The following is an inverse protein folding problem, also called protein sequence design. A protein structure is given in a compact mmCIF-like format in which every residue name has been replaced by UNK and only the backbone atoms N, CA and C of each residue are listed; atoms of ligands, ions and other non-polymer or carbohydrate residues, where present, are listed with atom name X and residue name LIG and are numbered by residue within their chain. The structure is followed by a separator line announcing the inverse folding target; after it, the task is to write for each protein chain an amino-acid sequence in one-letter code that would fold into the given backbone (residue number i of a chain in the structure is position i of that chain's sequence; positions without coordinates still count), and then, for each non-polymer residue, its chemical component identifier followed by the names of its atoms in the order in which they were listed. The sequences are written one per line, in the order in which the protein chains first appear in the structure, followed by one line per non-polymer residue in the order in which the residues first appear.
data_IF_633871406780
#
_entry.id   IF_633871406780
#
_cell.length_a   1.000
_cell.length_b   1.000
_cell.length_c   1.000
_cell.angle_alpha   90.00
_cell.angle_beta   90.00
_cell.angle_gamma   90.00
#
_symmetry.space_group_name_H-M   'P 1'
#
loop_
_entity.id
_entity.type
_entity.pdbx_description
1 polymer ?
#
# COMPACT_ATOMS: atom_id res chain seq x y z
N UNK A 1 -46.72 29.68 -11.90
CA UNK A 1 -47.00 28.09 -11.63
C UNK A 1 -45.30 27.60 -11.43
N UNK A 2 -44.75 28.09 -10.18
CA UNK A 2 -43.70 27.88 -9.62
C UNK A 2 -43.65 26.73 -8.32
N UNK A 3 -42.98 26.07 -8.79
CA UNK A 3 -42.71 24.79 -7.88
C UNK A 3 -41.86 25.01 -6.91
N UNK A 4 -41.78 25.48 -5.58
CA UNK A 4 -40.64 25.64 -4.95
C UNK A 4 -40.23 24.09 -4.19
N UNK A 5 -39.06 23.50 -4.46
CA UNK A 5 -38.47 22.16 -3.68
C UNK A 5 -37.92 22.29 -2.30
N UNK A 6 -38.76 21.65 -1.65
CA UNK A 6 -38.06 21.81 0.05
C UNK A 6 -36.70 21.20 -0.14
N UNK A 7 -35.84 22.18 0.38
CA UNK A 7 -34.38 21.97 0.80
C UNK A 7 -34.46 21.72 2.44
N UNK A 8 -34.41 20.07 2.70
CA UNK A 8 -34.48 20.04 4.32
C UNK A 8 -33.20 20.16 4.58
N UNK A 9 -33.06 21.10 4.94
CA UNK A 9 -31.14 21.36 5.96
C UNK A 9 -31.28 20.55 7.03
N UNK A 10 -30.61 19.78 7.25
CA UNK A 10 -30.02 18.58 8.44
C UNK A 10 -29.36 19.33 9.08
N UNK A 11 -29.60 19.85 9.95
CA UNK A 11 -29.06 20.15 11.30
C UNK A 11 -28.50 18.80 12.05
N UNK A 12 -27.58 18.82 11.52
CA UNK A 12 -26.57 16.84 12.44
C UNK A 12 -25.79 17.80 13.53
N UNK A 13 -26.95 17.87 14.25
CA UNK A 13 -26.84 17.54 16.11
C UNK A 13 -26.57 16.57 16.14
N UNK A 14 -25.38 16.04 16.88
CA UNK A 14 -25.35 14.45 17.64
C UNK A 14 -25.60 14.42 18.75
N UNK A 15 -26.32 13.75 19.59
CA UNK A 15 -26.82 13.11 20.66
C UNK A 15 -26.00 13.22 21.45
N UNK A 16 -26.18 13.79 22.64
CA UNK A 16 -25.24 14.29 23.64
C UNK A 16 -24.96 13.11 23.99
N UNK A 17 -23.33 12.96 23.81
CA UNK A 17 -22.43 11.83 24.44
C UNK A 17 -22.40 12.50 25.95
N UNK A 18 -22.94 11.23 27.19
CA UNK A 18 -23.08 11.62 28.22
C UNK A 18 -21.38 11.65 29.27
N UNK A 19 -20.26 11.64 28.74
CA UNK A 19 -18.48 11.41 28.68
C UNK A 19 -18.03 12.64 28.35
N UNK A 20 -16.62 13.05 29.25
CA UNK A 20 -15.95 13.75 28.86
C UNK A 20 -15.16 13.04 27.62
N UNK A 21 -15.55 13.51 26.27
CA UNK A 21 -14.66 13.52 25.17
C UNK A 21 -13.27 13.86 25.17
N UNK A 22 -12.21 13.20 24.95
CA UNK A 22 -11.01 13.81 24.93
C UNK A 22 -10.83 13.96 23.74
N UNK A 23 -9.65 15.16 23.02
CA UNK A 23 -9.63 15.24 21.76
C UNK A 23 -7.59 14.46 22.26
N UNK A 24 -7.44 13.87 21.18
CA UNK A 24 -5.88 13.05 20.81
C UNK A 24 -5.57 13.40 19.64
N UNK A 25 -4.32 14.14 19.31
CA UNK A 25 -3.66 14.17 18.21
C UNK A 25 -3.05 13.10 17.63
N UNK A 26 -3.16 13.27 16.07
CA UNK A 26 -2.53 12.04 15.34
C UNK A 26 -1.31 12.85 14.87
N UNK A 27 -0.29 12.38 14.50
CA UNK A 27 0.74 12.65 13.28
C UNK A 27 0.29 11.77 11.57
N UNK A 28 0.79 12.94 11.20
CA UNK A 28 0.70 12.29 9.92
C UNK A 28 0.87 11.05 9.31
N UNK A 29 1.69 9.67 9.86
CA UNK A 29 2.40 8.87 10.03
C UNK A 29 1.35 7.91 10.80
N UNK A 30 -0.16 8.71 11.05
CA UNK A 30 -1.71 7.76 12.00
C UNK A 30 -2.52 7.70 11.52
N UNK A 31 -2.36 8.43 10.21
CA UNK A 31 -3.72 8.54 9.64
C UNK A 31 -4.15 7.43 8.73
N UNK A 32 -3.24 6.53 8.41
CA UNK A 32 -3.48 5.36 7.69
C UNK A 32 -4.39 4.46 8.02
N UNK A 33 -4.26 4.72 9.67
CA UNK A 33 -5.91 3.75 10.64
C UNK A 33 -7.13 3.93 10.01
N UNK A 34 -7.22 5.48 9.75
CA UNK A 34 -8.68 6.10 8.95
C UNK A 34 -8.82 6.04 7.44
N UNK A 35 -7.93 5.88 7.24
CA UNK A 35 -7.97 6.08 5.71
C UNK A 35 -8.45 4.31 4.94
N UNK A 36 -7.98 3.27 5.91
CA UNK A 36 -8.29 1.52 5.77
C UNK A 36 -9.83 1.75 6.04
N UNK A 37 -10.51 2.39 6.83
CA UNK A 37 -11.94 2.28 7.84
C UNK A 37 -12.98 2.42 6.55
N UNK A 38 -12.74 3.15 5.97
CA UNK A 38 -13.71 4.35 5.17
C UNK A 38 -14.50 3.29 3.97
N UNK A 39 -14.56 2.04 3.73
CA UNK A 39 -14.72 1.20 2.76
C UNK A 39 -14.11 0.44 2.78
N UNK A 40 -13.22 -0.51 3.16
CA UNK A 40 -12.80 -1.78 2.93
C UNK A 40 -13.19 -2.72 3.95
N UNK A 41 -13.58 -2.82 4.67
CA UNK A 41 -14.10 -3.92 5.78
C UNK A 41 -15.62 -3.31 6.17
N UNK A 42 -16.49 -4.39 6.06
CA UNK A 42 -17.97 -4.66 5.91
C UNK A 42 -18.20 -4.17 7.40
N UNK A 43 -18.66 -2.75 7.56
CA UNK A 43 -19.75 -3.45 8.71
C UNK A 43 -19.34 -3.71 10.45
N UNK A 44 -18.39 -4.09 10.47
CA UNK A 44 -17.72 -5.06 11.29
C UNK A 44 -17.04 -3.77 12.14
N UNK A 45 -16.90 -3.27 13.24
CA UNK A 45 -16.16 -2.43 14.07
C UNK A 45 -14.81 -3.05 13.81
N UNK A 46 -13.64 -1.85 12.79
CA UNK A 46 -12.17 -2.50 12.85
C UNK A 46 -12.37 -2.03 14.80
N UNK A 47 -11.94 -2.75 15.09
CA UNK A 47 -11.46 -3.05 16.40
C UNK A 47 -9.94 -2.89 15.95
N UNK A 48 -9.55 -1.83 16.32
CA UNK A 48 -7.84 -1.23 16.20
C UNK A 48 -7.74 -2.87 17.18
N UNK A 49 -6.70 -3.74 15.72
CA UNK A 49 -7.04 -5.24 16.58
C UNK A 49 -6.34 -4.91 18.21
N UNK A 50 -7.30 -5.40 19.06
CA UNK A 50 -6.61 -5.89 20.36
C UNK A 50 -5.66 -6.73 20.41
N UNK A 51 -4.02 -6.25 20.85
CA UNK A 51 -3.15 -6.81 20.99
C UNK A 51 -3.51 -7.91 22.23
N UNK A 52 -4.29 -7.47 23.07
CA UNK A 52 -5.06 -8.27 24.64
C UNK A 52 -5.46 -9.05 24.33
N UNK A 53 -6.52 -9.10 23.13
CA UNK A 53 -7.55 -10.18 22.99
C UNK A 53 -7.37 -11.59 21.65
N UNK A 54 -6.59 -11.84 21.26
CA UNK A 54 -5.76 -12.28 20.72
C UNK A 54 -4.80 -12.68 21.44
N UNK A 55 -5.60 -14.38 22.36
CA UNK A 55 -4.25 -14.95 23.09
C UNK A 55 -3.08 -15.32 22.47
N UNK A 56 -1.89 -14.68 22.54
CA UNK A 56 -0.58 -14.32 22.90
C UNK A 56 -0.10 -15.64 24.24
N UNK A 57 -1.15 -15.64 24.88
CA UNK A 57 -0.47 -17.11 25.45
C UNK A 57 -0.30 -18.41 25.15
N UNK A 58 -1.06 -18.60 23.80
CA UNK A 58 -0.98 -19.36 22.86
C UNK A 58 -0.16 -19.32 21.63
N UNK A 59 1.16 -18.07 22.33
CA UNK A 59 2.50 -18.37 21.40
C UNK A 59 3.23 -19.77 21.86
N UNK A 60 2.68 -20.64 21.71
CA UNK A 60 3.72 -21.89 21.24
C UNK A 60 4.82 -21.53 20.46
N UNK A 61 6.14 -22.43 20.68
CA UNK A 61 7.36 -21.91 19.93
C UNK A 61 7.06 -22.29 18.02
N UNK A 62 6.22 -22.38 17.36
CA UNK A 62 5.80 -22.57 16.27
C UNK A 62 4.97 -21.50 15.66
N UNK A 63 5.29 -20.28 15.09
CA UNK A 63 4.16 -19.56 14.01
C UNK A 63 3.33 -18.57 14.90
N UNK A 64 3.75 -17.40 14.00
CA UNK A 64 3.63 -16.18 14.32
C UNK A 64 1.90 -16.04 13.72
N UNK A 65 0.57 -15.57 14.03
CA UNK A 65 -0.52 -15.88 13.34
C UNK A 65 -0.86 -14.89 12.44
N UNK A 66 -0.71 -14.22 11.33
CA UNK A 66 -0.61 -13.51 10.06
C UNK A 66 -2.58 -13.57 10.02
N UNK A 67 -3.13 -14.27 10.64
CA UNK A 67 -4.79 -15.20 10.82
C UNK A 67 -5.19 -14.39 11.56
N UNK A 68 -6.68 -13.84 11.46
CA UNK A 68 -7.30 -13.08 11.98
C UNK A 68 -8.66 -14.67 11.82
N UNK A 69 -8.87 -15.20 12.95
CA UNK A 69 -9.89 -16.90 12.69
C UNK A 69 -11.29 -15.91 12.90
N UNK A 70 -12.48 -15.59 11.77
CA UNK A 70 -13.85 -15.33 12.10
C UNK A 70 -14.17 -16.64 12.33
N UNK A 71 -15.85 -16.56 12.62
CA UNK A 71 -16.85 -18.02 12.61
C UNK A 71 -16.93 -17.94 11.49
N UNK A 72 -16.42 -17.66 10.05
CA UNK A 72 -16.51 -17.40 8.89
C UNK A 72 -15.41 -17.47 8.11
N UNK A 73 -14.48 -18.10 8.74
CA UNK A 73 -12.76 -18.75 7.81
C UNK A 73 -11.72 -18.08 8.44
N UNK A 74 -10.45 -18.05 7.36
CA UNK A 74 -8.99 -17.66 7.76
C UNK A 74 -9.34 -15.79 7.02
N UNK A 75 -9.03 -14.99 7.80
CA UNK A 75 -8.77 -13.49 7.18
C UNK A 75 -7.21 -13.63 6.90
N UNK A 76 -6.44 -13.05 6.32
CA UNK A 76 -5.36 -12.57 5.68
C UNK A 76 -5.03 -11.26 6.55
N UNK A 77 -4.32 -11.21 7.52
CA UNK A 77 -4.42 -9.81 7.99
C UNK A 77 -2.79 -9.63 8.41
N UNK A 78 -1.48 -9.27 7.99
CA UNK A 78 -0.41 -9.43 7.57
C UNK A 78 0.24 -8.63 8.92
N UNK A 79 -0.30 -7.40 8.54
CA UNK A 79 0.26 -6.29 9.37
C UNK A 79 -0.14 -5.86 10.75
N UNK A 80 0.13 -5.55 11.33
CA UNK A 80 -0.44 -4.53 12.78
C UNK A 80 -0.95 -3.74 12.28
N UNK A 81 -2.12 -2.71 12.16
CA UNK A 81 -3.18 -1.72 12.07
C UNK A 81 -3.41 -0.96 13.53
N UNK A 82 -2.44 -0.26 14.32
CA UNK A 82 -2.26 -0.27 15.48
C UNK A 82 -1.94 1.70 15.45
N UNK A 83 -2.55 2.02 16.63
CA UNK A 83 -2.33 3.87 17.16
C UNK A 83 -1.43 3.62 19.00
N UNK A 84 -0.11 3.77 18.58
CA UNK A 84 0.81 4.07 19.45
C UNK A 84 0.64 5.45 20.15
N UNK A 85 0.25 5.59 21.71
CA UNK A 85 0.61 6.52 22.25
C UNK A 85 1.38 6.43 23.04
N UNK A 86 1.83 7.45 24.09
CA UNK A 86 2.81 7.93 24.75
C UNK A 86 2.13 7.34 26.35
N UNK A 87 3.31 7.30 27.44
CA UNK A 87 3.01 7.00 28.94
C UNK A 87 1.66 8.09 29.49
N UNK A 88 2.49 9.22 29.10
CA UNK A 88 1.58 10.48 29.48
C UNK A 88 -0.06 10.65 28.67
N UNK A 89 -0.01 9.69 27.53
CA UNK A 89 -1.68 9.95 26.81
C UNK A 89 -2.07 9.04 27.60
N UNK A 90 -1.66 7.39 27.38
CA UNK A 90 -2.18 6.70 28.18
C UNK A 90 -3.25 7.08 29.87
N UNK A 91 -1.78 7.41 30.48
CA UNK A 91 -2.62 7.20 31.56
C UNK A 91 -3.72 8.89 31.90
N UNK A 92 -3.60 9.61 30.82
CA UNK A 92 -4.66 10.80 30.94
C UNK A 92 -5.85 10.48 29.69
N UNK A 93 -6.10 9.14 29.22
CA UNK A 93 -6.59 8.89 28.55
C UNK A 93 -7.58 7.40 29.13
N UNK A 94 -7.05 7.14 30.19
CA UNK A 94 -7.29 5.75 31.18
C UNK A 94 -8.60 5.88 31.45
N UNK A 95 -9.65 5.25 31.18
CA UNK A 95 -11.23 5.19 31.63
C UNK A 95 -12.34 5.72 30.88
N UNK A 96 -11.72 6.69 29.78
CA UNK A 96 -12.36 7.26 28.72
C UNK A 96 -13.56 6.22 28.02
N UNK A 97 -14.61 6.55 27.78
CA UNK A 97 -15.32 5.59 26.65
C UNK A 97 -15.31 6.17 25.40
N UNK A 98 -15.06 7.34 25.10
CA UNK A 98 -14.39 8.00 24.06
C UNK A 98 -13.44 8.80 23.45
N UNK A 99 -12.61 8.73 22.84
CA UNK A 99 -11.59 9.71 22.29
C UNK A 99 -11.94 9.92 20.91
N UNK A 100 -12.05 11.61 20.55
CA UNK A 100 -12.03 12.13 18.99
C UNK A 100 -10.21 12.39 18.47
N UNK A 101 -9.99 11.99 17.78
CA UNK A 101 -9.09 11.33 17.11
C UNK A 101 -8.67 13.06 15.94
N UNK A 102 -7.79 13.71 16.53
CA UNK A 102 -7.15 15.25 15.69
C UNK A 102 -6.54 15.12 14.82
N UNK A 103 -6.46 15.61 13.84
CA UNK A 103 -5.50 15.86 13.16
C UNK A 103 -5.40 17.55 12.23
N UNK A 104 -4.70 18.23 12.32
CA UNK A 104 -4.23 19.46 11.64
C UNK A 104 -5.56 20.20 12.36
N UNK A 105 -5.79 20.00 13.32
CA UNK A 105 -6.62 21.04 14.34
C UNK A 105 -8.52 20.30 13.69
N UNK A 106 -8.77 19.60 12.88
CA UNK A 106 -9.56 18.95 12.45
C UNK A 106 -10.15 17.76 13.27
N UNK A 107 -11.34 17.16 14.00
CA UNK A 107 -11.80 16.21 14.17
C UNK A 107 -12.29 15.26 13.18
N UNK A 108 -11.23 14.21 13.02
CA UNK A 108 -10.92 12.88 11.88
C UNK A 108 -11.89 12.02 11.89
N UNK A 109 -12.06 11.60 13.63
CA UNK A 109 -12.41 10.02 13.83
C UNK A 109 -13.27 9.96 15.31
N UNK A 110 -13.46 9.33 16.05
CA UNK A 110 -13.66 9.18 17.30
C UNK A 110 -13.40 7.48 17.04
N UNK A 111 -12.66 7.38 18.52
CA UNK A 111 -12.88 5.87 18.71
C UNK A 111 -12.79 6.11 20.15
N UNK A 112 -13.75 4.10 20.35
CA UNK A 112 -15.17 4.38 21.23
C UNK A 112 -14.53 3.26 22.19
N UNK A 113 -14.62 2.80 22.82
CA UNK A 113 -14.02 1.62 23.94
C UNK A 113 -12.87 1.53 24.22
N UNK A 114 -12.07 2.31 24.32
CA UNK A 114 -10.55 2.06 23.91
C UNK A 114 -10.01 1.22 25.04
N UNK A 115 -8.68 0.43 24.47
CA UNK A 115 -8.19 -0.86 25.09
C UNK A 115 -6.71 -0.50 24.92
N UNK A 116 -6.25 -0.42 26.18
CA UNK A 116 -4.26 -0.06 26.21
C UNK A 116 -3.78 -0.95 26.49
N UNK A 117 -2.63 -1.23 26.11
CA UNK A 117 -1.54 -2.80 26.17
C UNK A 117 0.16 -1.95 25.78
N UNK A 118 0.71 -3.08 26.07
CA UNK A 118 2.15 -2.52 25.44
C UNK A 118 2.33 -2.68 24.26
N UNK A 119 3.12 -2.20 24.14
CA UNK A 119 3.46 -2.12 22.58
C UNK A 119 4.40 -3.14 22.32
N UNK A 120 5.13 -3.58 23.36
CA UNK A 120 6.63 -4.34 22.94
C UNK A 120 7.44 -4.10 21.38
N UNK A 121 7.94 -3.25 21.06
CA UNK A 121 8.45 -2.39 19.80
C UNK A 121 9.41 -3.77 19.20
N UNK A 122 9.88 -3.75 20.19
CA UNK A 122 10.99 -4.69 20.07
C UNK A 122 10.65 -6.13 18.96
N UNK A 123 9.54 -6.69 19.77
CA UNK A 123 8.76 -8.29 19.87
C UNK A 123 8.01 -8.15 18.26
N UNK A 124 7.39 -6.73 18.19
CA UNK A 124 6.75 -6.20 16.80
C UNK A 124 7.82 -6.38 16.04
N UNK A 125 8.88 -5.69 15.80
CA UNK A 125 9.63 -5.49 14.66
C UNK A 125 10.64 -6.49 14.76
N UNK A 126 10.32 -7.30 15.18
CA UNK A 126 11.59 -9.15 14.75
C UNK A 126 10.59 -9.53 13.85
N UNK A 127 8.94 -9.63 14.38
CA UNK A 127 8.04 -10.69 13.95
C UNK A 127 7.62 -9.90 12.46
N UNK A 128 7.56 -8.66 12.60
CA UNK A 128 6.81 -8.13 11.44
C UNK A 128 7.60 -7.97 9.96
N UNK A 129 9.01 -7.11 10.13
CA UNK A 129 10.20 -7.33 9.64
C UNK A 129 11.56 -8.14 9.25
N UNK A 130 11.33 -8.84 10.41
CA UNK A 130 12.66 -10.15 10.57
C UNK A 130 13.82 -9.99 10.67
N UNK A 131 13.88 -8.43 11.49
CA UNK A 131 15.07 -7.83 11.92
C UNK A 131 14.19 -6.20 13.49
N UNK A 132 15.18 -5.98 13.61
CA UNK A 132 15.08 -4.90 14.63
C UNK A 132 15.66 -3.70 14.41
N UNK A 133 16.70 -3.69 12.80
CA UNK A 133 17.52 -2.96 13.14
C UNK A 133 16.93 -1.39 12.98
N UNK A 134 17.25 -0.46 13.52
CA UNK A 134 16.88 0.88 14.08
C UNK A 134 16.79 1.94 12.74
N UNK A 135 17.90 1.80 12.05
CA UNK A 135 17.77 2.22 10.35
C UNK A 135 17.10 1.99 9.26
N UNK A 136 15.97 1.09 9.71
CA UNK A 136 15.03 0.71 8.96
C UNK A 136 14.07 1.60 9.13
N UNK A 137 13.66 2.14 8.05
CA UNK A 137 12.90 3.74 8.26
C UNK A 137 11.97 3.83 8.60
N UNK A 138 10.57 2.35 8.35
CA UNK A 138 9.41 2.16 9.61
C UNK A 138 9.93 1.56 10.18
N UNK A 139 10.94 0.81 11.12
CA UNK A 139 11.39 0.57 12.68
C UNK A 139 11.31 1.56 13.23
N UNK A 140 12.17 3.13 12.04
CA UNK A 140 12.56 4.15 13.18
C UNK A 140 11.89 5.06 13.89
N UNK A 141 10.87 4.95 13.08
CA UNK A 141 9.18 5.53 13.58
C UNK A 141 8.34 4.75 14.66
N UNK A 142 8.36 3.37 14.31
CA UNK A 142 8.05 2.74 15.38
C UNK A 142 9.02 2.74 16.69
N UNK A 143 9.88 2.78 16.69
CA UNK A 143 10.91 2.56 17.67
C UNK A 143 10.66 4.67 18.70
N UNK A 144 10.19 5.41 18.03
CA UNK A 144 10.30 6.87 18.04
C UNK A 144 8.82 7.13 18.43
N UNK A 145 8.31 5.83 17.91
CA UNK A 145 6.43 6.39 18.99
C UNK A 145 6.63 5.79 20.44
N UNK A 146 4.98 6.16 20.82
CA UNK A 146 4.56 5.62 22.21
C UNK A 146 4.70 4.32 22.59
N UNK A 147 5.18 3.53 23.89
CA UNK A 147 5.44 2.44 24.61
C UNK A 147 4.11 1.76 24.95
N UNK A 148 3.02 2.27 24.46
CA UNK A 148 1.26 1.69 24.49
C UNK A 148 0.72 1.98 23.27
N UNK A 149 -0.40 1.14 22.60
CA UNK A 149 -1.22 1.31 21.55
C UNK A 149 -2.26 1.27 22.72
N UNK A 150 -3.25 1.64 22.05
CA UNK A 150 -5.02 1.98 21.66
C UNK A 150 -5.36 1.31 20.59
N UNK A 151 -5.89 0.28 21.29
CA UNK A 151 -7.68 -0.58 20.43
C UNK A 151 -8.55 0.34 20.48
N UNK A 152 -9.77 0.05 19.88
CA UNK A 152 -11.17 0.34 20.04
C UNK A 152 -12.38 0.26 18.52
N UNK A 153 -13.12 0.90 19.40
CA UNK A 153 -14.37 1.01 17.84
C UNK A 153 -14.22 1.81 16.99
N UNK A 154 -13.53 2.17 15.88
CA UNK A 154 -13.26 3.41 15.43
C UNK A 154 -14.57 3.95 14.54
N UNK A 155 -14.57 5.19 14.26
CA UNK A 155 -15.67 5.92 13.62
C UNK A 155 -15.62 7.18 13.38
N UNK A 156 -14.71 7.19 11.63
CA UNK A 156 -14.68 8.18 11.11
C UNK A 156 -15.71 9.12 10.71
N UNK A 157 -14.87 10.67 10.78
CA UNK A 157 -16.00 11.55 10.07
C UNK A 157 -16.44 11.61 9.22
N UNK A 158 -15.72 12.30 8.52
CA UNK A 158 -15.96 13.46 7.44
C UNK A 158 -14.36 11.97 6.27
N UNK A 159 -15.12 11.86 5.56
CA UNK A 159 -14.13 11.33 4.32
C UNK A 159 -12.56 11.71 4.13
N UNK A 160 -11.71 11.42 4.10
CA UNK A 160 -10.83 12.05 4.06
C UNK A 160 -9.75 12.08 2.71
N UNK A 161 -9.84 13.77 2.37
CA UNK A 161 -8.77 14.29 1.43
C UNK A 161 -8.11 15.04 1.83
N UNK A 162 -6.67 14.95 1.04
CA UNK A 162 -5.60 15.31 1.10
C UNK A 162 -5.48 16.93 0.35
N UNK A 163 -5.99 17.37 -0.57
CA UNK A 163 -6.21 18.74 -1.20
C UNK A 163 -4.91 18.34 -1.95
N UNK A 164 -4.13 17.56 -2.38
CA UNK A 164 -3.08 17.89 -2.62
C UNK A 164 -2.72 17.73 -4.13
N UNK A 165 -3.90 18.13 -5.32
CA UNK A 165 -4.55 17.76 -6.58
C UNK A 165 -4.62 16.32 -6.94
N UNK A 166 -4.41 15.04 -6.10
CA UNK A 166 -4.31 14.09 -6.29
C UNK A 166 -5.69 12.79 -6.02
N UNK A 167 -6.80 13.73 -5.04
CA UNK A 167 -7.09 12.88 -4.51
C UNK A 167 -9.08 12.03 -5.53
N UNK A 168 -8.69 12.56 -6.86
CA UNK A 168 -9.33 12.35 -7.81
C UNK A 168 -9.08 10.74 -8.26
N UNK A 169 -7.51 10.55 -7.73
CA UNK A 169 -7.14 8.84 -7.92
C UNK A 169 -7.24 8.03 -6.36
N UNK A 170 -8.10 8.78 -5.71
CA UNK A 170 -7.92 8.00 -4.31
C UNK A 170 -9.32 7.37 -4.11
N UNK A 171 -9.58 6.31 -4.96
CA UNK A 171 -10.65 5.46 -5.05
C UNK A 171 -10.91 4.79 -3.95
N UNK A 172 -12.07 4.98 -3.01
CA UNK A 172 -12.09 3.82 -2.56
C UNK A 172 -12.39 1.95 -2.97
N UNK A 173 -11.99 0.65 -2.18
CA UNK A 173 -12.80 -0.13 -2.77
C UNK A 173 -14.04 -0.57 -4.00
N UNK A 174 -15.21 0.42 -3.26
CA UNK A 174 -16.41 0.44 -3.36
C UNK A 174 -16.41 1.14 -5.10
N UNK A 175 -15.72 2.57 -5.07
CA UNK A 175 -15.47 3.01 -6.26
C UNK A 175 -14.52 2.34 -6.89
N UNK A 176 -13.53 1.68 -7.08
CA UNK A 176 -13.10 0.73 -7.92
C UNK A 176 -14.33 -0.57 -8.14
N UNK A 177 -14.69 -0.90 -7.40
CA UNK A 177 -15.70 -2.25 -8.21
C UNK A 177 -16.04 -1.69 -8.82
N UNK A 178 -17.41 -0.88 -8.49
CA UNK A 178 -17.78 -0.02 -9.28
C UNK A 178 -17.74 0.48 -11.08
N UNK A 179 -16.02 1.18 -10.74
CA UNK A 179 -15.31 1.54 -12.12
C UNK A 179 -15.42 -0.26 -12.85
N UNK A 180 -14.91 -1.24 -12.23
CA UNK A 180 -14.41 -2.33 -12.75
C UNK A 180 -16.38 -3.10 -13.55
N UNK A 181 -17.64 -2.75 -12.96
CA UNK A 181 -18.59 -2.94 -13.49
C UNK A 181 -18.28 -1.87 -14.23
N UNK A 182 -18.60 -0.75 -14.34
CA UNK A 182 -18.96 0.59 -15.50
C UNK A 182 -18.26 -0.23 -17.18
N UNK A 183 -16.95 -0.39 -16.81
CA UNK A 183 -15.97 -0.64 -17.76
C UNK A 183 -16.21 -2.51 -17.79
N UNK A 184 -17.33 -2.89 -17.88
CA UNK A 184 -17.90 -4.42 -17.98
C UNK A 184 -16.32 -5.41 -18.43
N UNK A 185 -15.87 -5.60 -16.88
CA UNK A 185 -14.68 -6.11 -17.10
C UNK A 185 -14.81 -7.15 -16.47
N UNK A 186 -14.75 -8.46 -16.98
CA UNK A 186 -14.71 -9.71 -16.46
C UNK A 186 -13.28 -10.49 -16.19
N UNK A 187 -12.35 -9.63 -16.21
CA UNK A 187 -11.01 -10.42 -14.85
C UNK A 187 -10.79 -8.56 -14.39
N UNK A 188 -10.25 -8.92 -13.20
CA UNK A 188 -9.29 -7.66 -12.73
C UNK A 188 -7.95 -7.98 -12.13
N UNK A 189 -6.96 -7.65 -12.85
CA UNK A 189 -5.68 -7.60 -12.56
C UNK A 189 -4.96 -6.52 -11.75
N UNK A 190 -4.46 -6.65 -10.78
CA UNK A 190 -3.63 -5.85 -9.93
C UNK A 190 -2.36 -5.53 -9.48
N UNK A 191 -1.86 -4.41 -10.10
CA UNK A 191 -0.17 -4.46 -10.25
C UNK A 191 0.16 -3.45 -9.11
N UNK A 192 0.62 -3.84 -8.22
CA UNK A 192 1.15 -2.96 -6.86
C UNK A 192 2.65 -2.37 -7.34
N UNK A 193 3.12 -1.12 -7.11
CA UNK A 193 4.09 -0.36 -6.95
C UNK A 193 4.32 0.48 -5.97
N UNK A 194 5.52 1.10 -6.05
CA UNK A 194 6.18 2.26 -5.51
C UNK A 194 7.43 3.31 -6.22
N UNK A 195 7.78 2.71 -7.06
CA UNK A 195 8.46 2.98 -7.68
C UNK A 195 7.91 3.66 -8.83
N UNK A 196 8.45 4.60 -10.34
CA UNK A 196 8.28 4.59 -11.54
C UNK A 196 8.15 3.18 -12.21
N UNK A 197 7.19 3.19 -13.24
CA UNK A 197 7.30 2.46 -14.16
C UNK A 197 8.26 2.23 -15.08
N UNK A 198 9.19 1.30 -15.26
CA UNK A 198 10.06 0.87 -16.61
C UNK A 198 9.45 -0.35 -17.75
N UNK A 199 9.57 -0.41 -18.39
CA UNK A 199 9.25 -1.25 -19.30
C UNK A 199 9.34 -2.96 -19.10
N UNK A 200 10.33 -2.45 -18.01
CA UNK A 200 10.20 -4.59 -16.95
C UNK A 200 8.85 -4.63 -16.42
N UNK A 201 8.23 -3.63 -15.41
CA UNK A 201 7.13 -3.81 -14.98
C UNK A 201 6.15 -3.78 -16.09
N UNK A 202 6.06 -2.67 -17.13
CA UNK A 202 4.96 -3.22 -18.42
C UNK A 202 5.21 -4.51 -19.09
N UNK A 203 6.10 -5.01 -19.22
CA UNK A 203 5.72 -6.77 -19.21
C UNK A 203 5.32 -7.68 -18.31
N UNK A 204 5.72 -7.24 -17.32
CA UNK A 204 4.70 -8.43 -16.35
C UNK A 204 3.09 -8.07 -16.78
N UNK A 205 2.70 -6.54 -16.98
CA UNK A 205 1.39 -6.20 -16.80
C UNK A 205 0.61 -6.83 -18.49
N UNK A 206 1.87 -6.69 -19.40
CA UNK A 206 1.45 -6.98 -20.30
C UNK A 206 1.64 -8.72 -20.98
N UNK A 207 2.36 -9.02 -20.36
CA UNK A 207 2.19 -10.93 -20.46
C UNK A 207 0.98 -11.39 -19.34
N UNK A 208 0.62 -10.52 -18.24
CA UNK A 208 -0.13 -10.90 -17.39
C UNK A 208 -2.04 -10.82 -18.04
N UNK A 209 -2.07 -9.40 -18.67
CA UNK A 209 -2.94 -9.30 -19.60
C UNK A 209 -3.51 -10.12 -20.89
N UNK A 210 -2.01 -10.82 -21.48
CA UNK A 210 -1.73 -11.71 -22.58
C UNK A 210 -2.30 -12.95 -22.06
N UNK A 211 -1.73 -13.40 -20.91
CA UNK A 211 -2.02 -14.78 -20.96
C UNK A 211 -3.78 -14.54 -19.90
N UNK A 212 -4.72 -13.77 -19.71
CA UNK A 212 -5.79 -13.65 -19.42
C UNK A 212 -6.80 -13.86 -20.90
N UNK A 213 -6.22 -13.14 -21.76
CA UNK A 213 -7.04 -13.31 -23.03
C UNK A 213 -6.73 -14.51 -23.45
N UNK A 214 -5.90 -15.29 -23.10
CA UNK A 214 -5.49 -17.08 -23.67
C UNK A 214 -6.53 -17.66 -23.01
N UNK A 215 -6.76 -17.11 -21.74
CA UNK A 215 -7.97 -18.22 -21.11
C UNK A 215 -9.26 -17.48 -21.03
N UNK A 216 -9.35 -17.28 -22.18
CA UNK A 216 -11.05 -16.50 -22.57
C UNK A 216 -11.75 -15.39 -21.85
N UNK A 217 -10.96 -14.51 -21.08
CA UNK A 217 -11.53 -13.43 -20.68
C UNK A 217 -11.29 -12.20 -22.26
N UNK A 218 -12.63 -11.74 -22.10
CA UNK A 218 -12.37 -10.54 -23.11
C UNK A 218 -12.10 -9.41 -23.24
N UNK A 219 -12.43 -9.00 -21.56
CA UNK A 219 -11.86 -7.34 -21.09
C UNK A 219 -11.60 -7.40 -19.73
N UNK A 220 -10.36 -7.55 -19.56
CA UNK A 220 -9.62 -8.04 -18.96
C UNK A 220 -8.82 -6.48 -18.25
N UNK A 221 -9.07 -5.89 -16.90
CA UNK A 221 -8.70 -4.65 -16.95
C UNK A 221 -7.75 -4.76 -15.77
N UNK A 222 -6.54 -3.32 -16.15
CA UNK A 222 -5.32 -3.46 -15.17
C UNK A 222 -5.64 -2.37 -14.47
N UNK A 223 -5.76 -2.87 -12.97
CA UNK A 223 -5.60 -2.14 -11.62
C UNK A 223 -4.38 -1.27 -11.85
N UNK A 224 -3.50 -0.46 -12.08
CA UNK A 224 -2.35 0.20 -11.79
C UNK A 224 -2.53 0.67 -10.27
N UNK A 225 -1.97 1.02 -9.32
CA UNK A 225 -1.99 1.05 -8.05
C UNK A 225 -1.12 2.06 -7.05
N UNK A 226 -0.50 2.73 -7.61
CA UNK A 226 0.32 3.04 -6.95
C UNK A 226 0.19 3.22 -5.67
N UNK A 227 0.93 3.13 -4.54
CA UNK A 227 1.09 3.70 -2.83
C UNK A 227 1.16 4.69 -3.27
N UNK A 228 0.58 5.43 -2.14
CA UNK A 228 0.63 6.73 -2.06
C UNK A 228 0.54 7.50 -0.66
N UNK A 229 0.65 6.14 0.50
CA UNK A 229 1.13 6.39 1.82
C UNK A 229 2.78 6.97 2.08
N UNK A 230 2.75 7.29 3.46
CA UNK A 230 4.46 7.32 3.62
C UNK A 230 5.06 6.30 2.63
N UNK A 231 6.47 6.75 2.51
CA UNK A 231 7.40 6.05 1.56
C UNK A 231 8.73 6.81 2.24
N UNK A 232 9.68 6.70 2.23
CA UNK A 232 11.20 6.29 2.92
C UNK A 232 11.80 7.40 1.72
N UNK A 233 12.46 8.15 2.53
CA UNK A 233 12.97 9.96 1.86
C UNK A 233 14.15 9.88 0.81
N UNK A 234 14.53 8.80 0.10
CA UNK A 234 15.06 8.50 -1.06
C UNK A 234 14.00 8.03 -2.76
N UNK A 235 12.81 7.58 -2.02
CA UNK A 235 11.95 7.27 -3.44
C UNK A 235 11.18 8.32 -3.81
N UNK A 236 10.76 8.43 -4.98
CA UNK A 236 10.55 9.13 -5.80
C UNK A 236 9.03 9.72 -5.45
N UNK A 237 8.55 10.95 -5.02
CA UNK A 237 7.52 11.09 -4.49
C UNK A 237 6.49 11.29 -5.06
N UNK A 238 5.06 10.85 -4.92
CA UNK A 238 3.88 10.29 -5.33
C UNK A 238 3.51 11.43 -6.71
N UNK A 239 3.46 13.00 -6.37
CA UNK A 239 3.43 13.61 -7.59
C UNK A 239 4.27 13.18 -9.16
N UNK A 240 5.02 12.95 -8.60
CA UNK A 240 6.27 12.57 -9.78
C UNK A 240 6.24 11.42 -10.57
N UNK A 241 5.48 10.38 -9.29
CA UNK A 241 5.72 9.09 -9.63
C UNK A 241 4.17 9.15 -10.70
N UNK A 242 2.87 9.86 -10.06
CA UNK A 242 1.45 9.83 -10.98
C UNK A 242 2.25 10.67 -12.51
N UNK A 243 2.30 11.94 -12.26
CA UNK A 243 3.07 12.20 -13.86
C UNK A 243 4.07 11.18 -14.80
N UNK A 244 4.75 10.68 -13.80
CA UNK A 244 5.38 9.54 -15.01
C UNK A 244 4.34 8.59 -15.53
N UNK A 245 3.47 7.95 -14.50
CA UNK A 245 2.47 6.43 -14.78
C UNK A 245 1.69 7.68 -16.19
N UNK A 246 1.45 8.71 -15.72
CA UNK A 246 0.25 9.50 -16.87
C UNK A 246 1.23 9.32 -18.37
N UNK A 247 2.46 9.67 -18.45
CA UNK A 247 3.34 9.73 -19.09
C UNK A 247 3.78 8.33 -19.64
N UNK A 248 3.52 6.99 -19.10
CA UNK A 248 3.57 5.70 -19.71
C UNK A 248 2.34 5.55 -20.28
N UNK A 249 0.78 5.47 -19.76
CA UNK A 249 -0.29 5.32 -20.53
C UNK A 249 -0.03 6.51 -21.82
N UNK A 250 -0.10 7.49 -21.91
CA UNK A 250 0.21 8.59 -22.87
C UNK A 250 0.66 8.36 -24.20
N UNK A 251 2.57 7.45 -23.69
CA UNK A 251 3.00 6.63 -24.94
C UNK A 251 2.60 5.46 -25.56
N UNK A 252 1.56 4.78 -24.44
CA UNK A 252 0.63 3.65 -24.81
C UNK A 252 1.34 2.13 -24.22
N UNK A 253 2.60 2.62 -23.89
CA UNK A 253 3.01 1.40 -22.90
C UNK A 253 2.26 0.46 -22.65
N UNK A 254 1.10 1.03 -22.11
CA UNK A 254 0.50 0.47 -20.90
C UNK A 254 -0.91 1.33 -22.19
N UNK A 255 -1.99 0.43 -22.33
CA UNK A 255 -3.61 0.65 -22.84
C UNK A 255 -4.49 1.48 -22.01
N UNK A 256 -4.92 2.56 -22.03
CA UNK A 256 -5.43 3.93 -21.14
C UNK A 256 -7.14 2.94 -21.46
N UNK A 257 -7.31 1.88 -22.22
CA UNK A 257 -8.54 2.00 -22.32
C UNK A 257 -9.21 0.61 -21.59
N UNK A 258 -8.20 -0.18 -21.04
CA UNK A 258 -8.40 -1.23 -20.25
C UNK A 258 -7.69 -1.12 -18.82
N UNK A 259 -7.02 0.20 -18.79
CA UNK A 259 -6.44 0.32 -17.31
C UNK A 259 -7.21 1.42 -16.26
N UNK A 260 -7.07 1.00 -15.11
CA UNK A 260 -7.68 2.25 -14.32
C UNK A 260 -6.53 2.41 -13.51
N UNK A 261 -5.89 3.99 -13.37
CA UNK A 261 -4.89 4.37 -12.31
C UNK A 261 -5.57 4.60 -11.20
N UNK A 262 -5.34 4.30 -10.07
CA UNK A 262 -5.81 4.66 -8.81
C UNK A 262 -4.85 4.37 -7.59
N UNK A 263 -4.90 5.10 -6.41
CA UNK A 263 -3.48 5.32 -5.32
C UNK A 263 -4.37 4.65 -4.22
N UNK A 264 -3.38 3.84 -3.84
CA UNK A 264 -3.72 3.20 -2.53
C UNK A 264 -2.88 3.73 -1.79
N UNK A 265 -3.75 3.86 -0.25
CA UNK A 265 -3.42 5.39 0.96
C UNK A 265 -2.78 4.56 1.50
N UNK A 266 -2.60 3.21 1.97
CA UNK A 266 -1.24 2.95 2.88
C UNK A 266 0.05 3.19 2.77
N UNK A 267 0.14 3.61 3.93
CA UNK A 267 1.98 4.01 4.11
C UNK A 267 2.48 2.11 3.83
N UNK A 268 3.73 2.30 3.30
CA UNK A 268 5.16 1.45 2.69
C UNK A 268 5.54 1.07 3.89
N UNK A 269 5.86 -0.56 4.40
CA UNK A 269 6.67 -0.38 5.63
C UNK A 269 7.80 -1.18 5.24
N UNK A 270 7.92 -1.37 4.16
CA UNK A 270 8.89 -2.36 3.48
C UNK A 270 9.52 -3.55 4.46
N UNK A 271 8.61 -4.56 4.80
CA UNK A 271 8.73 -5.37 5.33
C UNK A 271 8.42 -6.58 4.36
N UNK A 272 9.04 -6.49 2.90
CA UNK A 272 9.12 -7.69 2.13
C UNK A 272 7.53 -8.99 1.83
N UNK A 273 7.85 -10.26 2.25
CA UNK A 273 7.15 -11.26 2.35
C UNK A 273 5.58 -10.54 3.42
N UNK A 274 6.34 -10.08 4.50
CA UNK A 274 4.91 -9.74 5.64
C UNK A 274 4.21 -9.08 4.76
N UNK A 275 4.61 -7.68 4.41
CA UNK A 275 3.97 -6.43 3.80
C UNK A 275 3.17 -7.28 2.52
N UNK A 276 3.82 -7.65 1.24
CA UNK A 276 3.10 -8.15 0.14
C UNK A 276 2.05 -8.69 0.39
N UNK A 277 1.38 -9.95 1.30
CA UNK A 277 0.27 -10.00 1.73
C UNK A 277 -0.33 -9.28 1.96
N UNK A 278 -0.22 -8.15 2.64
CA UNK A 278 -1.19 -7.13 3.18
C UNK A 278 -1.51 -6.25 1.85
N UNK A 279 -0.43 -5.63 0.83
CA UNK A 279 -0.79 -5.33 -0.32
C UNK A 279 -1.77 -6.11 -1.47
N UNK A 280 -1.53 -7.34 -1.74
CA UNK A 280 -2.23 -8.63 -2.23
C UNK A 280 -3.70 -8.73 -1.37
N UNK A 281 -3.89 -8.98 -0.49
CA UNK A 281 -5.06 -8.68 0.86
C UNK A 281 -6.17 -7.52 0.13
N UNK A 282 -5.24 -6.46 0.38
CA UNK A 282 -6.39 -5.11 0.24
C UNK A 282 -6.57 -5.11 -1.37
N UNK A 283 -5.95 -5.78 -2.37
CA UNK A 283 -6.30 -5.73 -3.78
C UNK A 283 -7.31 -6.45 -3.96
N UNK A 284 -7.32 -8.01 -3.32
CA UNK A 284 -8.27 -8.32 -3.49
C UNK A 284 -9.96 -8.18 -2.75
N UNK A 285 -9.53 -7.37 -1.82
CA UNK A 285 -10.78 -6.66 -1.19
C UNK A 285 -11.62 -5.45 -2.17
N UNK A 286 -10.47 -4.90 -2.54
CA UNK A 286 -10.51 -3.73 -3.95
C UNK A 286 -11.54 -4.67 -5.14
N UNK A 287 -11.86 -5.79 -5.25
CA UNK A 287 -12.08 -6.72 -6.34
C UNK A 287 -11.35 -7.31 -7.59
N UNK A 288 -9.70 -7.05 -7.19
CA UNK A 288 -9.01 -7.60 -8.15
C UNK A 288 -9.20 -9.17 -7.88
N UNK A 289 -8.73 -10.48 -8.87
CA UNK A 289 -9.07 -11.78 -9.34
C UNK A 289 -7.98 -11.97 -9.49
N UNK A 290 -6.82 -11.27 -9.95
CA UNK A 290 -5.33 -11.74 -10.60
C UNK A 290 -4.67 -10.49 -9.62
N UNK A 291 -3.56 -11.06 -8.79
CA UNK A 291 -2.58 -10.04 -8.35
C UNK A 291 -1.28 -10.57 -8.84
N UNK A 292 -0.32 -9.55 -9.65
CA UNK A 292 0.77 -9.26 -10.23
C UNK A 292 2.25 -9.44 -8.92
N UNK A 293 3.16 -10.60 -8.83
CA UNK A 293 4.03 -10.29 -8.29
C UNK A 293 5.28 -10.73 -8.43
N UNK A 294 6.46 -9.91 -8.62
CA UNK A 294 7.65 -9.96 -8.97
C UNK A 294 8.93 -10.33 -8.14
N UNK A 295 10.25 -9.75 -8.60
CA UNK A 295 11.25 -10.23 -7.44
C UNK A 295 10.81 -9.23 -6.16
N UNK A 296 11.46 -9.46 -4.73
CA UNK A 296 11.64 -8.73 -3.59
C UNK A 296 10.75 -7.68 -3.55
N UNK A 297 9.39 -8.13 -3.73
CA UNK A 297 8.12 -7.56 -3.49
C UNK A 297 8.00 -6.63 -2.22
N UNK A 298 7.70 -5.36 -1.85
CA UNK A 298 8.17 -4.70 -0.75
C UNK A 298 9.02 -4.65 0.00
N UNK A 299 10.32 -5.17 -0.58
CA UNK A 299 11.54 -5.48 -0.12
C UNK A 299 12.38 -4.05 -0.44
N UNK A 300 13.46 -3.93 0.36
CA UNK A 300 14.83 -2.53 0.32
C UNK A 300 16.19 -3.93 0.70
N UNK A 301 17.12 -2.92 0.65
CA UNK A 301 18.90 -3.66 1.13
C UNK A 301 18.65 -3.03 2.66
N UNK A 302 19.20 -3.76 3.12
CA UNK A 302 19.09 -3.69 4.86
C UNK A 302 20.59 -2.42 4.77
N UNK A 303 19.79 -1.89 5.93
CA UNK A 303 20.43 -0.73 6.23
C UNK A 303 21.90 -0.46 6.52
N UNK A 304 22.51 -1.56 7.08
CA UNK A 304 23.45 -1.84 7.72
C UNK A 304 24.67 -2.53 6.76
N UNK A 305 24.33 -3.36 5.93
CA UNK A 305 24.86 -4.18 5.23
C UNK A 305 24.79 -3.84 3.12
N UNK A 306 23.73 -3.57 3.47
CA UNK A 306 23.20 -2.99 1.95
C UNK A 306 23.05 -4.36 0.96
N UNK A 307 23.09 -5.47 1.79
CA UNK A 307 22.08 -6.67 1.00
C UNK A 307 20.78 -6.74 1.07
N UNK A 308 19.88 -7.01 -0.15
CA UNK A 308 18.42 -7.37 0.42
C UNK A 308 18.57 -7.54 1.60
N UNK A 309 17.55 -7.36 1.81
CA UNK A 309 16.56 -7.41 3.40
C UNK A 309 16.09 -8.91 3.37
N UNK A 310 15.98 -9.21 2.31
CA UNK A 310 14.83 -10.52 2.11
C UNK A 310 15.70 -11.01 0.95
N UNK A 311 14.90 -12.37 1.00
CA UNK A 311 15.09 -13.53 -0.47
C UNK A 311 14.34 -13.14 -1.36
N UNK A 312 14.58 -12.61 -3.05
CA UNK A 312 13.81 -12.15 -3.35
C UNK A 312 13.20 -13.23 -3.95
N UNK A 313 12.91 -14.15 -4.18
CA UNK A 313 11.98 -14.84 -3.57
C UNK A 313 10.59 -15.45 -3.02
N UNK A 314 10.83 -15.35 -2.32
CA UNK A 314 10.12 -15.23 -0.92
C UNK A 314 8.82 -14.70 -0.97
N UNK A 315 8.73 -13.36 -1.25
CA UNK A 315 7.56 -12.71 -1.66
C UNK A 315 6.15 -13.53 -2.44
N UNK A 316 6.99 -13.98 -3.26
CA UNK A 316 6.19 -15.18 -4.61
C UNK A 316 5.72 -16.22 -3.76
N UNK A 317 7.12 -16.81 -3.07
CA UNK A 317 6.39 -18.21 -2.71
C UNK A 317 5.13 -18.00 -1.47
N UNK A 318 5.79 -16.98 -0.56
CA UNK A 318 4.60 -16.77 0.85
C UNK A 318 3.41 -16.62 0.29
N UNK A 319 3.32 -15.51 -0.54
CA UNK A 319 1.66 -15.58 -1.38
C UNK A 319 1.02 -16.64 -1.36
N UNK A 320 1.40 -17.32 -2.55
CA UNK A 320 1.26 -19.01 -3.00
C UNK A 320 0.44 -19.84 -2.21
N UNK A 321 1.23 -19.36 -1.05
CA UNK A 321 0.72 -20.48 0.69
C UNK A 321 0.10 -19.50 1.17
N UNK A 322 0.03 -18.42 1.34
CA UNK A 322 -0.53 -17.68 2.45
C UNK A 322 -2.20 -17.88 2.31
N UNK A 323 -2.60 -17.88 3.63
CA UNK A 323 -3.97 -18.58 3.92
C UNK A 323 -4.99 -16.92 4.16
N UNK A 324 -6.43 -17.36 3.69
CA UNK A 324 -7.32 -16.02 3.95
C UNK A 324 -7.48 -15.48 1.91
N UNK A 325 -6.29 -15.80 1.41
CA UNK A 325 -6.57 -15.14 0.11
C UNK A 325 -6.99 -15.95 -1.15
N UNK A 326 -8.19 -16.31 -0.95
CA UNK A 326 -8.74 -17.41 -1.31
C UNK A 326 -9.80 -17.07 -2.89
N UNK A 327 -10.19 -15.63 -2.68
CA UNK A 327 -10.59 -15.32 -3.92
C UNK A 327 -9.79 -14.60 -4.85
N UNK A 328 -8.66 -14.83 -5.41
CA UNK A 328 -7.31 -14.35 -6.02
C UNK A 328 -6.33 -15.58 -6.87
N UNK A 329 -5.64 -15.06 -7.87
CA UNK A 329 -4.94 -15.72 -7.85
C UNK A 329 -3.84 -15.14 -8.02
N UNK A 330 -2.73 -15.73 -7.74
CA UNK A 330 -1.19 -15.08 -7.66
C UNK A 330 -0.35 -15.28 -8.96
N UNK A 331 0.21 -14.55 -9.81
CA UNK A 331 0.78 -14.33 -10.98
C UNK A 331 2.18 -14.59 -10.87
N UNK A 332 2.97 -14.79 -10.34
CA UNK A 332 4.24 -14.70 -9.93
C UNK A 332 5.54 -14.37 -11.64
N UNK A 333 6.36 -14.13 -11.21
CA UNK A 333 6.46 -13.47 -12.37
C UNK A 333 8.26 -13.57 -12.09
N UNK A 334 9.37 -14.11 -13.06
CA UNK A 334 10.79 -14.06 -12.60
C UNK A 334 10.89 -12.61 -13.45
N UNK A 335 12.54 -12.34 -12.48
CA UNK A 335 13.42 -11.09 -13.05
C UNK A 335 13.21 -10.64 -14.24
N UNK A 336 12.51 -9.37 -14.55
CA UNK A 336 12.70 -8.46 -15.85
C UNK A 336 14.12 -8.11 -15.91
N UNK A 337 15.28 -7.79 -17.11
CA UNK A 337 16.23 -6.94 -17.15
C UNK A 337 16.21 -6.48 -18.56
N UNK A 338 16.58 -5.50 -18.91
CA UNK A 338 17.40 -4.91 -20.49
C UNK A 338 17.82 -6.17 -21.40
N UNK A 339 17.76 -6.65 -22.15
CA UNK A 339 18.14 -7.47 -22.83
C UNK A 339 18.70 -7.00 -24.72
N UNK A 340 20.59 -6.59 -24.19
CA UNK A 340 20.91 -5.71 -24.98
C UNK A 340 21.04 -6.59 -26.36
N UNK A 341 20.77 -7.66 -26.60
CA UNK A 341 20.38 -8.22 -28.05
C UNK A 341 19.31 -7.91 -28.37
N UNK A 342 18.00 -8.22 -27.97
CA UNK A 342 16.52 -7.47 -28.25
C UNK A 342 16.67 -6.21 -28.44
N UNK A 343 17.57 -5.31 -27.61
CA UNK A 343 17.12 -4.09 -27.80
C UNK A 343 15.88 -3.70 -27.02
N UNK A 344 15.32 -4.28 -26.19
CA UNK A 344 13.68 -4.70 -25.28
C UNK A 344 14.13 -4.95 -23.89
N UNK A 345 13.15 -5.05 -22.59
CA UNK A 345 13.10 -5.57 -21.64
C UNK A 345 12.67 -6.94 -22.32
N UNK A 346 13.25 -7.99 -20.93
CA UNK A 346 12.54 -9.73 -21.19
C UNK A 346 12.81 -10.02 -20.22
N UNK A 347 12.42 -11.39 -19.95
CA UNK A 347 12.52 -12.57 -18.64
C UNK A 347 14.01 -12.75 -18.75
N UNK A 348 14.73 -12.87 -17.80
CA UNK A 348 16.01 -13.07 -17.35
C UNK A 348 16.34 -14.24 -17.58
N UNK A 349 16.85 -14.87 -18.33
CA UNK A 349 17.21 -15.94 -18.88
C UNK A 349 18.84 -16.71 -18.29
N UNK A 350 19.32 -17.07 -17.42
CA UNK A 350 20.34 -17.35 -16.59
C UNK A 350 21.85 -17.83 -17.57
N UNK A 351 21.37 -18.64 -18.80
CA UNK A 351 22.01 -19.27 -19.98
C UNK A 351 22.91 -18.40 -20.63
N UNK A 352 21.83 -17.23 -20.92
CA UNK A 352 22.38 -16.05 -21.46
C UNK A 352 23.09 -14.67 -20.89
N UNK A 353 23.44 -14.55 -19.53
CA UNK A 353 23.46 -13.77 -18.68
C UNK A 353 24.26 -12.80 -19.10
N UNK A 354 25.10 -12.75 -19.85
CA UNK A 354 25.95 -11.52 -20.52
C UNK A 354 24.82 -10.64 -21.49
N UNK A 355 23.90 -11.23 -21.95
CA UNK A 355 23.28 -10.20 -22.56
C UNK A 355 22.12 -9.32 -22.47
N UNK A 356 22.13 -9.71 -20.00
CA UNK A 356 21.33 -8.97 -19.51
C UNK A 356 22.19 -7.95 -19.47
N UNK A 357 21.47 -6.49 -18.97
CA UNK A 357 21.64 -5.71 -18.19
C UNK A 357 20.85 -5.12 -17.04
N UNK A 358 21.32 -5.06 -16.07
CA UNK A 358 20.57 -5.20 -14.76
C UNK A 358 20.64 -3.49 -14.20
N UNK A 359 19.65 -2.89 -14.61
CA UNK A 359 19.75 -1.00 -14.16
C UNK A 359 19.10 -1.06 -13.36
N UNK A 360 19.80 -1.10 -11.93
CA UNK A 360 19.03 -0.48 -10.69
C UNK A 360 18.57 0.64 -10.46
N UNK A 361 17.43 0.63 -9.42
CA UNK A 361 17.06 2.34 -9.12
C UNK A 361 18.42 3.48 -8.79
N UNK A 362 19.20 2.89 -7.89
CA UNK A 362 20.72 4.00 -7.94
C UNK A 362 21.16 4.17 -9.40
N UNK A 363 21.37 3.12 -10.05
CA UNK A 363 22.14 3.48 -11.56
C UNK A 363 20.60 4.41 -12.87
N UNK A 364 19.70 3.98 -12.00
CA UNK A 364 18.67 4.79 -12.84
C UNK A 364 18.56 6.29 -12.76
N UNK A 365 18.87 6.57 -11.23
CA UNK A 365 18.67 8.17 -10.48
C UNK A 365 20.06 8.57 -10.57
N UNK A 366 21.06 7.76 -11.16
CA UNK A 366 22.66 8.70 -11.56
C UNK A 366 22.49 8.94 -12.79
N UNK A 367 21.84 8.09 -13.74
CA UNK A 367 21.53 8.48 -15.64
C UNK A 367 20.51 9.67 -15.43
N UNK A 368 19.93 9.63 -14.90
CA UNK A 368 18.66 11.04 -14.73
C UNK A 368 19.18 12.07 -14.48
N UNK A 369 20.52 12.07 -12.97
CA UNK A 369 20.82 13.39 -12.57
C UNK A 369 21.78 14.13 -13.48
N UNK A 370 22.68 13.10 -14.67
CA UNK A 370 23.94 13.07 -15.15
C UNK A 370 23.28 13.79 -16.46
N UNK A 371 21.86 13.72 -16.66
CA UNK A 371 21.19 13.69 -18.00
C UNK A 371 21.55 13.02 -19.06
N UNK A 372 22.02 11.84 -18.78
CA UNK A 372 21.93 10.46 -19.76
C UNK A 372 20.13 9.95 -19.75
N UNK A 373 20.63 9.38 -21.03
CA UNK A 373 19.26 8.36 -21.24
C UNK A 373 19.62 7.21 -21.02
N UNK A 374 18.45 6.46 -20.43
CA UNK A 374 18.72 4.71 -19.99
C UNK A 374 18.52 4.15 -21.76
N UNK A 375 19.12 2.53 -22.17
CA UNK A 375 18.92 2.34 -23.08
C UNK A 375 17.46 2.50 -23.73
N UNK A 376 17.19 2.76 -25.20
CA UNK A 376 16.36 2.48 -26.04
C UNK A 376 15.12 2.00 -25.43
N UNK A 377 13.93 1.42 -25.08
CA UNK A 377 13.60 0.42 -24.76
C UNK A 377 13.53 -0.21 -23.09
N UNK A 378 13.87 0.65 -22.48
CA UNK A 378 14.24 0.21 -20.77
C UNK A 378 12.99 1.45 -20.12
N UNK A 379 12.69 2.10 -20.73
CA UNK A 379 11.21 2.94 -20.57
C UNK A 379 10.90 4.01 -21.37
N UNK A 380 9.64 4.48 -21.27
CA UNK A 380 9.28 5.31 -22.33
C UNK A 380 10.03 6.73 -22.29
N UNK A 381 10.01 7.58 -23.04
CA UNK A 381 11.17 8.75 -23.73
C UNK A 381 10.25 9.86 -22.71
N UNK A 382 9.10 9.82 -22.91
CA UNK A 382 7.96 11.10 -22.03
C UNK A 382 8.03 11.03 -20.42
N UNK A 383 8.12 9.53 -20.26
CA UNK A 383 8.33 8.79 -19.01
C UNK A 383 9.43 9.13 -18.22
N UNK A 384 10.45 9.15 -19.16
CA UNK A 384 11.77 9.22 -18.37
C UNK A 384 12.18 10.42 -18.62
N UNK A 385 11.39 11.60 -19.34
CA UNK A 385 11.77 12.94 -19.45
C UNK A 385 11.55 13.70 -17.84
N UNK A 386 10.00 12.89 -17.29
CA UNK A 386 9.65 12.85 -16.02
C UNK A 386 10.44 13.11 -14.97
N UNK A 387 11.03 11.97 -15.10
CA UNK A 387 12.24 11.67 -14.18
C UNK A 387 13.89 12.33 -14.44
N UNK A 388 14.18 12.52 -15.36
CA UNK A 388 14.61 13.41 -15.42
C UNK A 388 14.84 14.99 -14.49
N UNK A 389 13.38 15.76 -15.16
CA UNK A 389 13.02 16.94 -14.98
C UNK A 389 12.83 16.83 -13.20
N UNK A 390 12.44 15.53 -12.29
CA UNK A 390 12.45 15.66 -11.14
C UNK A 390 14.01 15.47 -10.38
N UNK A 391 14.83 14.81 -10.84
CA UNK A 391 16.27 14.50 -10.49
C UNK A 391 17.28 15.65 -11.19
N UNK A 392 16.55 16.12 -11.85
CA UNK A 392 17.95 17.64 -11.88
C UNK A 392 16.86 19.09 -11.25
N UNK A 393 15.58 18.75 -10.80
CA UNK A 393 14.85 19.64 -9.76
C UNK A 393 15.87 19.82 -8.31
N UNK A 394 16.24 18.64 -8.26
CA UNK A 394 17.20 17.77 -6.74
C UNK A 394 18.44 18.58 -6.89
N UNK A 395 19.31 19.03 -7.87
CA UNK A 395 20.41 20.04 -7.30
C UNK A 395 20.19 21.02 -7.71
N UNK A 396 18.89 21.83 -8.15
CA UNK A 396 18.87 23.16 -8.12
C UNK A 396 18.21 23.75 -6.37
N UNK A 397 18.25 22.61 -5.67
CA UNK A 397 17.13 23.21 -4.27
C UNK A 397 18.43 22.68 -3.07
#
# INVERSE_FOLDING_TARGET
NQVKSCVKESDHRLPPLSGQMVDFGLRQGDLHIVFMTDDAFPKTPLRLVSGGGVDWAGLDCAGSRTILRSQGGVINLSVPIVLPVSTADKEHLDGVTAMALVYNGRRVAILRNPEFYQHRKEERCARQWGTTCKDHPYIKMVMESGDWLVGGDLQVLDRIYWNDGLDQYRLTPNELKQKFKEMNADAVFAFQLRNPVHNGHALLMQDTQKRLVERGYRRPVLLLHPLGGWTKDDDVPLPWRMKQHAAVLEERVLDPDSTIVAIFPSPMMYAGPTEVQWHCRARMVAGANFYIVGRDPAGMPHPATGKDLYEPSHGAKVLTMAPGLVSLEIVPFKVAAYNKVKGAMDFYEPKNHQDYDFISGTRMRRMAREGENPPDGFMALKAWAVLKEYYQSLEKA
#
